data_IF_052585403485
#
_entry.id   IF_052585403485
#
_cell.length_a   1.000
_cell.length_b   1.000
_cell.length_c   1.000
_cell.angle_alpha   90.00
_cell.angle_beta   90.00
_cell.angle_gamma   90.00
#
_symmetry.space_group_name_H-M   'P 1'
#
loop_
_entity.id
_entity.type
_entity.pdbx_description
1 polymer ?
#
# COMPACT_ATOMS: atom_id res chain seq x y z
N UNK A 1 24.46 -26.59 13.07
CA UNK A 1 23.16 -25.95 13.20
C UNK A 1 22.70 -26.05 11.44
N UNK A 2 21.63 -27.13 11.43
CA UNK A 2 21.26 -27.02 9.82
C UNK A 2 20.37 -26.23 9.34
N UNK A 3 21.06 -25.78 8.26
CA UNK A 3 19.83 -24.02 7.82
C UNK A 3 18.69 -25.07 7.45
N UNK A 4 17.91 -24.70 8.34
CA UNK A 4 16.19 -25.31 7.39
C UNK A 4 16.29 -24.47 5.97
N UNK A 5 16.20 -24.88 5.15
CA UNK A 5 16.05 -25.16 3.66
C UNK A 5 14.34 -24.31 3.73
N UNK A 6 13.93 -23.15 4.10
CA UNK A 6 12.56 -22.54 4.01
C UNK A 6 12.30 -22.57 2.12
N UNK A 7 11.49 -23.29 1.94
CA UNK A 7 10.75 -23.57 0.82
C UNK A 7 10.38 -22.60 0.80
N UNK A 8 10.29 -21.43 -0.25
CA UNK A 8 9.90 -20.55 -1.00
C UNK A 8 8.84 -20.76 -1.19
N UNK A 9 7.03 -20.43 -0.99
CA UNK A 9 5.67 -21.12 -1.75
C UNK A 9 6.40 -20.02 -2.96
N UNK A 10 6.79 -20.76 -4.49
CA UNK A 10 6.22 -20.50 -5.38
C UNK A 10 4.67 -19.52 -5.82
N UNK A 11 4.07 -18.42 -6.22
CA UNK A 11 2.96 -18.12 -6.66
C UNK A 11 2.52 -18.93 -7.14
N UNK A 12 1.09 -19.36 -7.02
CA UNK A 12 -0.18 -20.17 -7.51
C UNK A 12 -0.22 -19.46 -8.59
N UNK A 13 -0.89 -20.42 -9.84
CA UNK A 13 -1.33 -19.61 -11.22
C UNK A 13 -2.54 -18.66 -10.73
N UNK A 14 -3.15 -18.91 -9.76
CA UNK A 14 -4.53 -17.67 -9.22
C UNK A 14 -3.51 -16.58 -8.56
N UNK A 15 -2.58 -16.48 -7.57
CA UNK A 15 -1.56 -15.58 -7.17
C UNK A 15 -1.04 -14.93 -7.96
N UNK A 16 -0.61 -15.76 -9.33
CA UNK A 16 0.01 -14.39 -10.37
C UNK A 16 -1.69 -13.61 -10.96
N UNK A 17 -2.60 -14.28 -11.30
CA UNK A 17 -3.83 -13.96 -11.67
C UNK A 17 -4.01 -12.39 -10.93
N UNK A 18 -4.59 -13.01 -9.76
CA UNK A 18 -4.41 -11.92 -8.48
C UNK A 18 -3.53 -10.62 -8.33
N UNK A 19 -2.65 -11.11 -8.63
CA UNK A 19 -1.44 -9.83 -8.88
C UNK A 19 -1.71 -9.28 -9.78
N UNK A 20 -1.67 -9.36 -11.09
CA UNK A 20 -1.88 -9.36 -12.20
C UNK A 20 -3.07 -8.00 -12.34
N UNK A 21 -4.11 -8.47 -11.01
CA UNK A 21 -5.51 -7.42 -11.55
C UNK A 21 -5.18 -6.51 -9.92
N UNK A 22 -4.25 -6.63 -9.49
CA UNK A 22 -3.66 -5.92 -8.55
C UNK A 22 -3.31 -4.47 -9.26
N UNK A 23 -2.29 -4.75 -9.96
CA UNK A 23 -1.62 -3.72 -10.82
C UNK A 23 -2.29 -2.99 -12.08
N UNK A 24 -3.64 -3.74 -12.14
CA UNK A 24 -4.52 -2.88 -12.63
C UNK A 24 -5.47 -1.45 -12.54
N UNK A 25 -5.38 -1.82 -10.56
CA UNK A 25 -5.51 -0.42 -10.01
C UNK A 25 -4.43 0.40 -9.73
N UNK A 26 -3.08 0.03 -10.20
CA UNK A 26 -2.05 0.90 -10.15
C UNK A 26 -1.82 2.07 -11.20
N UNK A 27 -2.92 1.58 -12.14
CA UNK A 27 -2.80 2.38 -13.49
C UNK A 27 -3.64 3.58 -13.82
N UNK A 28 -4.47 3.82 -12.16
CA UNK A 28 -4.59 5.20 -12.06
C UNK A 28 -3.40 6.16 -11.96
N UNK A 29 -1.67 5.92 -11.24
CA UNK A 29 -0.77 6.45 -11.23
C UNK A 29 -0.51 7.02 -12.47
N UNK A 30 -0.78 6.33 -13.23
CA UNK A 30 -0.40 6.95 -14.82
C UNK A 30 -1.48 8.03 -15.67
N UNK A 31 -2.31 8.46 -14.93
CA UNK A 31 -3.33 9.43 -15.13
C UNK A 31 -3.34 10.78 -14.76
N UNK A 32 -3.38 12.08 -15.27
CA UNK A 32 -3.22 13.32 -14.96
C UNK A 32 -4.16 13.53 -13.50
N UNK A 33 -3.91 14.11 -12.46
CA UNK A 33 -4.38 14.13 -11.36
C UNK A 33 -5.87 15.24 -11.65
N UNK A 34 -5.86 16.56 -12.40
CA UNK A 34 -6.67 16.71 -13.59
C UNK A 34 -7.45 16.34 -14.62
N UNK A 35 -7.26 15.28 -15.11
CA UNK A 35 -8.63 14.34 -15.66
C UNK A 35 -9.83 14.61 -15.33
N UNK A 36 -10.93 15.55 -15.72
CA UNK A 36 -12.04 15.84 -14.95
C UNK A 36 -13.07 14.58 -15.16
N UNK A 37 -12.40 13.41 -15.80
CA UNK A 37 -13.22 12.08 -15.30
C UNK A 37 -12.13 10.93 -15.34
N UNK A 38 -11.52 11.38 -14.04
CA UNK A 38 -10.51 10.11 -14.12
C UNK A 38 -10.67 8.90 -13.63
N UNK A 39 -11.84 8.71 -13.22
CA UNK A 39 -12.56 6.98 -12.55
C UNK A 39 -13.08 6.49 -14.43
N UNK A 40 -13.67 7.37 -14.97
CA UNK A 40 -13.76 6.79 -16.36
C UNK A 40 -12.45 6.33 -17.33
N UNK A 41 -11.19 7.24 -16.98
CA UNK A 41 -10.01 7.31 -18.19
C UNK A 41 -9.48 5.67 -17.17
N UNK A 42 -9.57 5.40 -15.66
CA UNK A 42 -9.22 4.43 -15.35
C UNK A 42 -9.82 3.45 -15.53
N UNK A 43 -11.49 3.37 -15.73
CA UNK A 43 -12.04 2.35 -16.02
C UNK A 43 -11.71 1.42 -17.31
N UNK A 44 -11.91 2.79 -18.41
CA UNK A 44 -11.49 2.39 -19.98
C UNK A 44 -9.83 1.45 -19.65
N UNK A 45 -9.07 2.18 -19.15
CA UNK A 45 -7.62 1.57 -18.98
C UNK A 45 -7.67 0.02 -18.47
N UNK A 46 -8.46 0.05 -17.61
CA UNK A 46 -8.70 -1.76 -17.03
C UNK A 46 -9.29 -2.38 -17.66
N UNK A 47 -10.34 -1.85 -18.37
CA UNK A 47 -11.32 -2.61 -19.24
C UNK A 47 -10.22 -3.65 -20.44
N UNK A 48 -9.34 -2.53 -21.24
CA UNK A 48 -8.26 -2.55 -22.09
C UNK A 48 -7.66 -3.80 -21.65
N UNK A 49 -7.10 -3.60 -20.52
CA UNK A 49 -6.12 -4.47 -19.74
C UNK A 49 -6.87 -6.01 -19.95
N UNK A 50 -7.63 -6.11 -19.28
CA UNK A 50 -8.71 -7.42 -18.85
C UNK A 50 -8.69 -8.18 -20.57
N UNK A 51 -9.64 -6.99 -21.33
CA UNK A 51 -9.23 -7.71 -22.67
C UNK A 51 -8.12 -8.26 -23.81
N UNK A 52 -7.15 -7.48 -23.51
CA UNK A 52 -6.00 -7.47 -24.04
C UNK A 52 -5.59 -9.16 -23.14
N UNK A 53 -5.83 -9.41 -22.17
CA UNK A 53 -4.49 -10.26 -21.15
C UNK A 53 -5.61 -11.60 -20.73
N UNK A 54 -6.73 -11.53 -21.64
CA UNK A 54 -7.69 -12.34 -21.47
C UNK A 54 -6.89 -14.05 -21.44
N UNK A 55 -6.12 -14.17 -22.27
CA UNK A 55 -5.21 -15.53 -22.57
C UNK A 55 -4.20 -15.68 -21.29
N UNK A 56 -4.42 -15.30 -20.52
CA UNK A 56 -3.06 -15.20 -19.76
C UNK A 56 -4.04 -15.38 -18.20
N UNK A 57 -4.78 -14.20 -17.90
CA UNK A 57 -5.32 -14.21 -16.82
C UNK A 57 -6.84 -14.61 -16.80
N UNK A 58 -7.47 -15.19 -17.80
CA UNK A 58 -8.95 -15.74 -18.17
C UNK A 58 -9.59 -14.41 -18.15
N UNK A 59 -11.31 -14.84 -18.50
CA UNK A 59 -12.19 -13.66 -18.61
C UNK A 59 -12.55 -13.24 -17.40
N UNK A 60 -12.51 -11.71 -17.18
CA UNK A 60 -13.07 -11.33 -16.22
C UNK A 60 -13.98 -10.39 -16.64
N UNK A 61 -14.71 -9.71 -15.50
CA UNK A 61 -15.98 -8.13 -15.68
C UNK A 61 -15.79 -7.58 -14.68
N UNK A 62 -15.41 -5.87 -14.91
CA UNK A 62 -15.68 -4.95 -13.77
C UNK A 62 -17.30 -5.04 -13.42
N UNK A 63 -17.58 -5.28 -12.17
CA UNK A 63 -18.80 -5.64 -11.63
C UNK A 63 -18.83 -4.12 -10.36
N UNK A 64 -17.94 -3.62 -9.59
CA UNK A 64 -17.78 -2.32 -9.02
C UNK A 64 -16.75 -1.41 -9.30
N UNK A 65 -16.79 -0.37 -9.72
CA UNK A 65 -15.79 1.26 -9.81
C UNK A 65 -15.44 1.04 -11.07
N UNK A 66 -14.60 1.55 -11.12
CA UNK A 66 -12.96 1.96 -10.12
C UNK A 66 -13.68 3.24 -9.51
N UNK A 67 -13.63 3.29 -8.19
CA UNK A 67 -13.86 3.96 -7.63
C UNK A 67 -12.47 4.84 -6.92
N UNK A 68 -12.62 6.56 -6.83
CA UNK A 68 -10.91 7.12 -7.04
C UNK A 68 -11.08 8.51 -5.51
N UNK A 69 -9.97 8.21 -4.87
CA UNK A 69 -10.23 9.40 -4.19
C UNK A 69 -8.55 10.60 -4.27
N UNK A 70 -9.46 11.54 -4.45
CA UNK A 70 -8.09 12.31 -4.25
C UNK A 70 -7.86 13.33 -3.30
N UNK A 71 -6.79 13.05 -2.71
CA UNK A 71 -5.99 14.00 -1.75
C UNK A 71 -5.54 15.69 -2.39
N UNK A 72 -6.31 16.63 -1.55
CA UNK A 72 -6.20 17.89 -1.98
C UNK A 72 -4.66 18.14 -1.02
N UNK A 73 -3.21 16.92 -1.34
CA UNK A 73 -2.32 17.50 -1.00
C UNK A 73 -0.96 17.08 -2.43
N UNK A 74 -0.53 17.83 -2.62
CA UNK A 74 0.66 17.55 -3.45
C UNK A 74 1.64 16.15 -3.45
N UNK A 75 0.87 15.60 -1.78
CA UNK A 75 1.64 14.31 -1.32
C UNK A 75 1.29 13.15 -1.66
N UNK A 76 -0.08 13.16 -1.52
CA UNK A 76 -1.11 11.92 -1.80
C UNK A 76 -1.46 11.40 -2.98
N UNK A 77 -0.90 9.89 -3.54
CA UNK A 77 -1.68 9.03 -3.98
C UNK A 77 -3.03 9.36 -4.03
N UNK A 78 -3.39 8.48 -5.52
CA UNK A 78 -4.65 8.73 -5.91
C UNK A 78 -4.87 7.29 -5.34
N UNK A 79 -5.92 7.36 -3.85
CA UNK A 79 -6.69 5.79 -3.53
C UNK A 79 -7.58 5.47 -4.60
N UNK A 80 -7.09 4.26 -5.36
CA UNK A 80 -8.53 3.53 -6.24
C UNK A 80 -8.78 2.39 -5.79
N UNK A 81 -9.91 2.05 -5.68
CA UNK A 81 -10.63 0.81 -5.31
C UNK A 81 -11.60 0.20 -6.83
N UNK A 82 -10.94 -1.12 -7.22
CA UNK A 82 -12.24 -1.42 -7.93
C UNK A 82 -12.73 -3.23 -7.47
N UNK A 83 -13.97 -3.78 -8.18
CA UNK A 83 -14.16 -5.04 -8.21
C UNK A 83 -14.44 -5.83 -9.39
N UNK A 84 -13.73 -6.90 -9.68
CA UNK A 84 -14.04 -7.94 -10.84
C UNK A 84 -14.13 -8.92 -10.34
N UNK A 85 -15.30 -9.79 -11.52
CA UNK A 85 -15.99 -11.73 -11.51
C UNK A 85 -15.34 -11.74 -12.09
N UNK A 86 -14.89 -12.90 -11.97
CA UNK A 86 -14.62 -13.83 -13.68
C UNK A 86 -15.93 -14.09 -14.20
N UNK A 87 -15.83 -14.60 -15.70
CA UNK A 87 -16.56 -14.92 -16.34
C UNK A 87 -16.84 -16.65 -16.34
N UNK A 88 -15.26 -17.01 -15.99
CA UNK A 88 -15.71 -18.85 -16.20
C UNK A 88 -16.15 -18.94 -15.25
N UNK A 89 -16.13 -18.78 -13.83
CA UNK A 89 -16.13 -18.74 -12.18
C UNK A 89 -16.98 -17.61 -11.45
N UNK A 90 -18.55 -17.56 -12.03
CA UNK A 90 -18.99 -16.33 -11.69
C UNK A 90 -19.20 -15.89 -9.76
N UNK A 91 -18.71 -17.13 -8.86
CA UNK A 91 -18.64 -17.03 -7.50
C UNK A 91 -17.12 -16.41 -7.17
N UNK A 92 -15.98 -16.34 -8.28
CA UNK A 92 -15.22 -15.52 -7.97
C UNK A 92 -14.82 -14.41 -8.08
N UNK A 93 -14.13 -13.74 -6.91
CA UNK A 93 -14.07 -12.16 -7.20
C UNK A 93 -13.13 -11.47 -6.58
N UNK A 94 -12.67 -10.77 -7.17
CA UNK A 94 -11.28 -10.12 -6.97
C UNK A 94 -11.66 -8.29 -6.51
N UNK A 95 -11.47 -8.05 -5.26
CA UNK A 95 -11.24 -6.62 -5.29
C UNK A 95 -9.46 -6.03 -5.04
N UNK A 96 -9.61 -5.14 -5.61
CA UNK A 96 -7.81 -4.61 -6.09
C UNK A 96 -7.66 -3.13 -6.12
N UNK A 97 -6.93 -3.06 -5.56
CA UNK A 97 -6.48 -1.46 -4.59
C UNK A 97 -5.35 -0.85 -4.93
N UNK A 98 -4.57 0.19 -5.71
CA UNK A 98 -4.14 0.98 -5.72
C UNK A 98 -2.99 1.25 -4.64
N UNK A 99 -1.71 1.03 -4.70
CA UNK A 99 -0.75 1.96 -4.03
C UNK A 99 -0.31 3.22 -4.67
N UNK A 100 0.49 3.43 -3.83
CA UNK A 100 1.41 4.79 -3.60
C UNK A 100 1.51 4.96 -5.22
N UNK A 101 2.24 6.13 -6.10
CA UNK A 101 2.58 6.19 -7.26
C UNK A 101 4.26 5.84 -6.48
N UNK A 102 4.89 5.72 -7.96
CA UNK A 102 5.99 4.81 -7.50
C UNK A 102 7.08 5.92 -7.40
N UNK A 103 6.90 7.20 -8.10
CA UNK A 103 7.25 8.45 -7.30
C UNK A 103 7.60 9.12 -6.15
N UNK A 104 6.35 8.22 -5.53
CA UNK A 104 6.21 8.54 -3.87
C UNK A 104 6.50 8.32 -3.08
N UNK A 105 6.97 6.65 -3.35
CA UNK A 105 7.32 5.38 -2.30
C UNK A 105 8.02 6.03 -0.87
N UNK A 106 8.98 6.69 -1.76
CA UNK A 106 10.07 7.12 -0.53
C UNK A 106 8.86 8.64 0.15
N UNK A 107 8.77 9.57 -0.53
CA UNK A 107 7.71 10.60 0.42
C UNK A 107 6.77 9.76 1.25
N UNK A 108 5.99 9.12 0.84
CA UNK A 108 5.00 8.00 1.71
C UNK A 108 5.70 8.03 2.78
N UNK A 109 6.66 7.25 2.81
CA UNK A 109 7.86 6.23 3.96
C UNK A 109 7.76 7.16 4.89
N UNK A 110 8.00 8.45 4.57
CA UNK A 110 8.85 9.18 5.45
C UNK A 110 7.56 10.40 5.80
N UNK A 111 6.90 11.14 4.57
CA UNK A 111 5.54 11.68 5.34
C UNK A 111 4.46 11.13 5.56
N UNK A 112 3.96 10.42 5.59
CA UNK A 112 2.85 9.26 6.00
C UNK A 112 3.05 8.43 7.02
N UNK A 113 3.82 8.70 7.84
CA UNK A 113 4.47 8.08 9.15
C UNK A 113 3.35 8.18 9.86
N UNK A 114 1.73 8.33 9.69
CA UNK A 114 1.02 8.28 10.61
C UNK A 114 0.84 6.60 10.94
N UNK A 115 2.27 6.18 11.77
CA UNK A 115 2.52 5.00 12.29
C UNK A 115 1.79 4.47 13.79
N UNK A 116 1.04 5.64 14.43
CA UNK A 116 0.82 5.48 16.13
C UNK A 116 -0.36 4.33 15.53
N UNK A 117 -0.43 3.46 16.36
CA UNK A 117 -1.65 2.39 16.83
C UNK A 117 -2.59 2.42 17.43
N UNK A 118 -3.94 2.15 16.57
CA UNK A 118 -5.37 2.02 16.98
C UNK A 118 -5.67 1.12 17.13
N UNK A 119 -6.84 0.70 18.28
CA UNK A 119 -7.39 -1.00 18.44
C UNK A 119 -8.64 -1.08 17.31
N UNK A 120 -8.33 -2.57 16.84
CA UNK A 120 -8.99 -2.69 16.16
C UNK A 120 -10.94 -2.78 16.52
N UNK A 121 -11.88 -2.11 16.30
CA UNK A 121 -12.52 -2.15 16.58
C UNK A 121 -13.76 -3.66 17.45
N UNK A 122 -13.38 -4.42 16.53
CA UNK A 122 -13.83 -5.79 17.01
C UNK A 122 -13.19 -6.48 17.75
N UNK A 123 -11.58 -6.11 18.69
CA UNK A 123 -10.22 -6.80 19.07
C UNK A 123 -9.57 -5.67 19.57
N UNK A 124 -9.58 -5.12 20.52
CA UNK A 124 -8.88 -3.66 21.23
C UNK A 124 -7.84 -4.45 21.34
N UNK A 125 -7.44 -5.48 21.74
CA UNK A 125 -5.86 -5.74 21.29
C UNK A 125 -4.93 -5.92 20.17
N UNK A 126 -5.75 -6.05 19.48
CA UNK A 126 -5.31 -5.88 17.76
C UNK A 126 -5.34 -5.13 17.25
N UNK A 127 -3.99 -3.93 16.97
CA UNK A 127 -3.21 -2.73 16.54
C UNK A 127 -3.34 -2.63 15.91
N UNK A 128 -3.57 -1.31 14.55
CA UNK A 128 -3.06 -1.24 13.15
C UNK A 128 -2.81 -0.16 13.17
N UNK A 129 -2.58 0.71 12.10
CA UNK A 129 -1.63 1.60 11.94
C UNK A 129 -2.99 2.93 11.44
N UNK A 130 -3.05 4.43 12.54
CA UNK A 130 -4.30 5.34 11.54
C UNK A 130 -3.54 5.47 10.70
N UNK A 131 -2.52 5.57 9.74
CA UNK A 131 -3.12 5.86 8.49
C UNK A 131 -3.66 4.84 7.46
N UNK A 132 -3.01 3.19 8.45
CA UNK A 132 -4.43 2.31 7.52
C UNK A 132 -5.51 2.10 8.01
N UNK A 133 -5.69 3.17 8.92
CA UNK A 133 -7.52 2.92 9.29
C UNK A 133 -8.15 4.04 8.57
N UNK A 134 -7.62 5.27 8.15
CA UNK A 134 -7.96 6.36 7.39
C UNK A 134 -7.87 6.04 5.93
N UNK A 135 -7.02 4.90 5.38
CA UNK A 135 -7.20 4.51 4.11
C UNK A 135 -8.14 3.60 3.83
N UNK A 136 -8.40 2.83 5.12
CA UNK A 136 -9.66 1.94 4.46
C UNK A 136 -10.85 2.53 4.49
N UNK A 137 -11.09 3.37 5.40
CA UNK A 137 -12.21 3.68 5.78
C UNK A 137 -12.30 4.94 4.37
N UNK A 138 -11.25 5.43 3.67
CA UNK A 138 -11.56 6.26 2.63
C UNK A 138 -12.15 5.26 1.11
N UNK A 139 -11.36 3.95 1.53
CA UNK A 139 -11.78 3.39 0.35
C UNK A 139 -13.00 2.74 0.48
N UNK A 140 -13.95 2.56 1.71
CA UNK A 140 -15.26 2.03 2.23
C UNK A 140 -16.26 2.49 1.89
N UNK A 141 -15.71 4.58 1.64
CA UNK A 141 -16.40 5.25 1.60
C UNK A 141 -16.86 5.90 0.05
N UNK A 142 -15.76 5.30 -0.97
CA UNK A 142 -15.93 5.43 -2.15
C UNK A 142 -17.56 4.78 -2.94
N UNK A 143 -17.80 5.97 -3.96
CA UNK A 143 -19.11 5.68 -4.75
C UNK A 143 -18.75 5.79 -6.14
N UNK A 144 -18.53 5.12 -6.65
CA UNK A 144 -18.11 5.02 -8.41
C UNK A 144 -19.35 6.26 -9.25
N UNK A 145 -18.73 7.17 -9.75
CA UNK A 145 -19.64 8.13 -10.45
C UNK A 145 -19.89 7.69 -11.87
N UNK A 146 -20.87 8.21 -12.87
CA UNK A 146 -21.30 8.29 -13.61
C UNK A 146 -21.88 6.52 -14.18
N UNK A 147 -21.56 6.20 -15.77
CA UNK A 147 -22.44 5.20 -16.05
C UNK A 147 -21.40 3.92 -15.46
N UNK A 148 -20.85 3.93 -14.63
CA UNK A 148 -20.35 2.68 -14.11
C UNK A 148 -20.56 1.53 -13.64
N UNK A 149 -20.39 0.21 -13.19
CA UNK A 149 -21.22 -1.01 -12.49
C UNK A 149 -20.54 -0.39 -11.09
N UNK A 150 -21.84 -0.66 -10.41
CA UNK A 150 -21.77 -0.10 -8.91
C UNK A 150 -22.24 1.11 -8.71
N UNK A 151 -22.03 2.13 -9.34
CA UNK A 151 -22.53 3.69 -9.63
C UNK A 151 -23.29 3.65 -8.14
N UNK A 152 -22.82 4.95 -7.62
CA UNK A 152 -23.79 5.50 -6.50
C UNK A 152 -24.17 4.16 -4.82
N UNK A 153 -23.04 3.39 -4.87
CA UNK A 153 -23.04 2.42 -4.02
C UNK A 153 -21.74 2.33 -3.75
N UNK A 154 -21.33 2.58 -2.06
CA UNK A 154 -20.22 1.92 -1.64
C UNK A 154 -20.02 0.35 -2.05
N UNK A 155 -18.46 0.36 -1.55
CA UNK A 155 -18.52 -1.47 -1.94
C UNK A 155 -19.41 -2.21 -1.22
N UNK A 156 -19.84 -1.69 0.41
CA UNK A 156 -20.55 -2.74 1.21
C UNK A 156 -21.65 -2.64 0.75
N UNK A 157 -22.07 -1.55 0.06
CA UNK A 157 -23.65 -1.23 -0.20
C UNK A 157 -23.92 -1.88 -1.91
N UNK A 158 -22.73 -2.47 -2.25
CA UNK A 158 -23.04 -3.11 -3.81
C UNK A 158 -22.89 -4.78 -3.29
N UNK A 159 -22.42 -5.45 -2.67
CA UNK A 159 -21.39 -6.46 -1.84
C UNK A 159 -22.60 -7.50 -1.46
N UNK A 160 -24.08 -6.11 -0.30
CA UNK A 160 -25.28 -6.38 -0.08
C UNK A 160 -26.21 -6.93 -1.39
N UNK A 161 -26.16 -6.29 -2.62
CA UNK A 161 -26.96 -6.52 -3.57
C UNK A 161 -26.85 -8.20 -4.42
N UNK A 162 -25.44 -8.33 -3.97
CA UNK A 162 -25.18 -9.91 -4.12
C UNK A 162 -25.94 -10.66 -3.58
N UNK A 163 -26.39 -10.43 -2.72
CA UNK A 163 -27.56 -11.37 -2.05
C UNK A 163 -26.79 -12.47 -1.40
N UNK A 164 -27.16 -13.83 -0.45
CA UNK A 164 -26.81 -14.71 0.35
C UNK A 164 -26.46 -15.93 -1.03
N UNK A 165 -25.20 -15.38 -1.64
CA UNK A 165 -24.83 -16.60 -2.83
C UNK A 165 -23.05 -16.50 -2.13
N UNK A 166 -23.17 -18.18 -2.30
CA UNK A 166 -21.21 -18.27 -1.61
C UNK A 166 -20.78 -18.01 -2.65
N UNK A 167 -19.85 -16.98 -2.29
CA UNK A 167 -18.56 -16.52 -3.21
C UNK A 167 -17.09 -16.28 -2.36
N UNK A 168 -16.40 -16.74 -3.65
CA UNK A 168 -14.35 -16.68 -3.47
C UNK A 168 -14.10 -15.13 -3.11
N UNK A 169 -14.29 -14.37 -2.39
CA UNK A 169 -13.53 -13.11 -2.53
C UNK A 169 -12.13 -12.70 -1.99
N UNK A 170 -11.37 -12.13 -3.22
CA UNK A 170 -9.96 -11.85 -2.74
C UNK A 170 -9.68 -10.58 -3.04
N UNK A 171 -8.96 -9.57 -1.65
CA UNK A 171 -8.59 -8.77 -1.73
C UNK A 171 -7.27 -8.34 -1.81
N UNK A 172 -7.04 -7.70 -2.52
CA UNK A 172 -5.36 -7.51 -3.25
C UNK A 172 -4.97 -6.28 -2.83
N UNK A 173 -3.82 -6.03 -2.80
CA UNK A 173 -3.04 -4.81 -2.99
C UNK A 173 -1.14 -4.68 -2.75
N UNK A 174 -0.83 -3.83 -3.47
CA UNK A 174 0.80 -3.73 -3.41
C UNK A 174 1.08 -2.63 -2.62
N UNK A 175 1.92 -2.68 -2.62
CA UNK A 175 2.59 -1.47 -1.57
C UNK A 175 2.05 -1.13 -0.29
N UNK A 176 1.57 0.64 -0.40
CA UNK A 176 0.30 0.93 0.52
C UNK A 176 -0.85 -0.06 0.19
N UNK A 177 -1.10 -0.50 -0.81
CA UNK A 177 -2.38 -1.26 -1.33
C UNK A 177 -2.52 -2.45 -0.35
N UNK A 178 -0.98 -2.98 0.03
CA UNK A 178 -0.43 -4.17 0.49
C UNK A 178 -0.58 -3.89 2.10
N UNK A 179 -0.46 -2.76 2.33
CA UNK A 179 -1.20 -2.60 3.71
C UNK A 179 -2.59 -2.60 4.24
N UNK A 180 -3.33 -2.32 3.14
CA UNK A 180 -4.80 -1.71 3.47
C UNK A 180 -5.47 -3.00 2.91
N UNK A 181 -4.93 -3.73 2.25
CA UNK A 181 -6.16 -5.22 1.93
C UNK A 181 -6.34 -5.83 2.88
N UNK A 182 -5.29 -6.37 4.00
CA UNK A 182 -5.38 -7.36 4.83
C UNK A 182 -6.58 -6.36 6.11
N UNK A 183 -6.47 -5.15 6.14
CA UNK A 183 -7.60 -4.66 6.76
C UNK A 183 -8.63 -4.21 6.48
N UNK A 184 -9.06 -4.01 4.49
CA UNK A 184 -10.13 -4.06 4.31
C UNK A 184 -10.98 -5.68 4.03
N UNK A 185 -10.08 -6.54 4.14
CA UNK A 185 -10.68 -7.65 3.99
C UNK A 185 -11.24 -8.02 5.46
N UNK A 186 -10.29 -8.22 6.57
CA UNK A 186 -10.89 -8.07 8.02
C UNK A 186 -12.07 -6.86 7.93
N UNK A 187 -12.24 -5.83 7.65
CA UNK A 187 -13.13 -4.84 7.46
C UNK A 187 -14.46 -5.71 7.08
N UNK A 188 -14.57 -6.21 5.42
CA UNK A 188 -15.39 -7.02 5.24
C UNK A 188 -15.94 -8.28 6.32
N UNK A 189 -14.93 -9.05 6.62
CA UNK A 189 -15.25 -10.12 7.51
C UNK A 189 -16.09 -10.03 9.09
N UNK A 190 -15.52 -9.05 9.21
CA UNK A 190 -16.47 -8.66 10.73
C UNK A 190 -17.39 -7.74 10.69
N UNK A 191 -17.42 -7.05 9.53
CA UNK A 191 -18.62 -6.66 9.00
C UNK A 191 -19.89 -7.26 7.96
N UNK A 192 -19.10 -8.46 8.18
CA UNK A 192 -20.06 -9.68 6.65
C UNK A 192 -21.55 -9.71 7.07
N UNK A 193 -21.77 -9.83 8.33
CA UNK A 193 -23.54 -10.02 8.69
C UNK A 193 -24.24 -8.47 8.10
N UNK A 194 -23.62 -7.54 7.82
CA UNK A 194 -24.25 -6.28 7.23
C UNK A 194 -24.52 -6.56 5.64
N UNK A 195 -23.69 -7.25 5.08
CA UNK A 195 -24.08 -7.18 3.55
C UNK A 195 -24.09 -8.64 3.15
N UNK A 196 -24.26 -9.33 4.06
CA UNK A 196 -24.30 -11.04 3.51
C UNK A 196 -24.69 -11.79 5.29
N UNK A 197 -26.44 -11.83 4.96
CA UNK A 197 -26.71 -12.51 5.97
C UNK A 197 -26.47 -13.63 6.07
N UNK A 198 -26.10 -14.29 5.31
CA UNK A 198 -25.95 -16.54 5.55
C UNK A 198 -24.38 -16.61 5.94
N UNK A 199 -23.85 -15.47 6.02
CA UNK A 199 -22.05 -15.45 6.07
C UNK A 199 -21.97 -16.68 5.26
N UNK A 200 -22.03 -16.87 3.78
CA UNK A 200 -21.76 -17.93 2.88
C UNK A 200 -20.34 -16.72 2.04
N UNK A 201 -19.98 -16.19 2.40
CA UNK A 201 -18.79 -15.28 1.42
C UNK A 201 -17.46 -15.97 1.99
N UNK A 202 -16.97 -16.30 1.51
CA UNK A 202 -15.47 -16.88 1.94
C UNK A 202 -14.20 -15.89 1.11
N UNK A 203 -13.83 -14.91 2.31
CA UNK A 203 -12.43 -13.94 1.84
C UNK A 203 -11.47 -13.93 2.25
N UNK A 204 -10.56 -13.93 1.34
CA UNK A 204 -9.16 -14.03 1.31
C UNK A 204 -8.48 -12.70 1.01
N UNK A 205 -7.03 -12.49 1.31
CA UNK A 205 -6.09 -11.67 1.35
C UNK A 205 -4.97 -12.19 0.36
N UNK A 206 -4.67 -11.34 -0.70
CA UNK A 206 -3.47 -11.60 -1.26
C UNK A 206 -2.52 -10.45 -1.08
N UNK A 207 -1.41 -9.59 -0.15
CA UNK A 207 -0.78 -8.37 -0.06
C UNK A 207 0.78 -8.82 -0.66
N UNK A 208 1.27 -7.81 -1.24
CA UNK A 208 2.28 -7.69 -1.72
C UNK A 208 3.12 -6.34 -1.26
N UNK A 209 4.53 -6.73 -0.98
CA UNK A 209 4.81 -5.19 -0.86
C UNK A 209 4.68 -4.11 0.28
N UNK A 210 3.94 -4.97 1.16
CA UNK A 210 3.44 -4.05 2.18
C UNK A 210 3.77 -3.60 3.13
N UNK A 211 4.66 -2.77 3.87
CA UNK A 211 5.01 -2.14 5.33
C UNK A 211 4.07 -3.30 6.34
N UNK A 212 4.92 -3.32 7.49
CA UNK A 212 3.92 -3.96 8.77
C UNK A 212 3.45 -2.79 9.16
N UNK A 213 2.31 -2.70 9.30
CA UNK A 213 1.23 -1.49 9.74
C UNK A 213 0.12 -2.47 11.24
N UNK A 214 1.11 -3.41 11.67
CA UNK A 214 0.24 -3.75 12.71
C UNK A 214 0.93 -4.81 13.67
N UNK A 215 0.04 -4.66 14.91
CA UNK A 215 0.79 -5.62 15.74
C UNK A 215 0.70 -7.23 15.64
N UNK A 216 1.20 -8.09 16.56
CA UNK A 216 1.19 -9.78 16.77
C UNK A 216 0.02 -9.82 16.79
N UNK A 217 -0.84 -9.69 17.69
CA UNK A 217 -2.24 -9.19 17.89
C UNK A 217 -2.90 -9.61 16.43
N UNK A 218 -2.97 -8.09 15.77
CA UNK A 218 -3.80 -8.31 14.53
C UNK A 218 -3.80 -8.92 13.35
N UNK A 219 -2.66 -9.24 13.89
CA UNK A 219 -1.56 -10.72 12.39
C UNK A 219 -2.91 -11.85 13.08
N UNK A 220 -2.44 -12.36 14.29
CA UNK A 220 -3.46 -13.23 14.68
C UNK A 220 -4.78 -13.51 14.71
N UNK A 221 -5.43 -12.47 14.91
CA UNK A 221 -6.84 -11.85 14.57
C UNK A 221 -7.41 -12.44 13.03
N UNK A 222 -6.76 -12.03 12.73
CA UNK A 222 -6.93 -11.28 11.05
C UNK A 222 -6.76 -12.98 10.48
N UNK A 223 -5.45 -13.83 10.69
CA UNK A 223 -5.45 -15.24 10.13
C UNK A 223 -6.54 -16.47 10.58
N UNK A 224 -7.13 -15.99 12.18
CA UNK A 224 -7.70 -16.77 12.36
C UNK A 224 -9.54 -16.64 11.98
N UNK A 225 -9.66 -15.13 10.82
CA UNK A 225 -10.94 -14.55 10.85
C UNK A 225 -11.30 -14.94 9.31
N UNK A 226 -10.00 -14.74 8.28
CA UNK A 226 -10.03 -15.18 6.95
C UNK A 226 -9.73 -16.68 6.38
N UNK A 227 -10.28 -16.74 4.87
CA UNK A 227 -10.35 -17.94 4.91
C UNK A 227 -8.62 -17.97 4.51
N UNK A 228 -8.15 -17.40 3.90
CA UNK A 228 -6.32 -17.69 3.47
C UNK A 228 -5.48 -15.67 3.88
N UNK A 229 -4.52 -16.16 4.16
CA UNK A 229 -3.96 -14.89 4.08
C UNK A 229 -2.46 -15.26 3.59
N UNK A 230 -2.60 -14.27 2.23
CA UNK A 230 -1.46 -14.94 1.82
C UNK A 230 0.01 -13.08 1.90
N UNK A 231 0.63 -13.21 2.06
CA UNK A 231 2.02 -12.12 1.87
C UNK A 231 2.83 -12.51 0.73
N UNK A 232 3.17 -11.60 -0.05
CA UNK A 232 4.82 -11.67 -0.89
C UNK A 232 5.09 -10.67 -0.47
N UNK A 233 6.64 -10.95 -0.58
CA UNK A 233 7.67 -9.49 -0.08
C UNK A 233 8.84 -10.22 -0.58
N UNK A 234 9.90 -9.44 -1.35
CA UNK A 234 11.05 -9.66 -2.06
C UNK A 234 11.59 -9.28 -0.82
N UNK A 235 12.79 -10.00 -0.56
CA UNK A 235 13.93 -9.54 0.14
C UNK A 235 14.99 -8.55 0.21
N UNK A 236 14.62 -8.03 -1.07
CA UNK A 236 15.41 -6.87 -1.76
C UNK A 236 14.77 -5.59 -1.24
N UNK A 237 13.35 -5.72 -1.50
CA UNK A 237 12.67 -4.49 -1.35
C UNK A 237 12.64 -3.93 0.70
N UNK A 238 12.88 -2.24 -0.11
CA UNK A 238 13.09 -1.77 1.29
C UNK A 238 11.74 -1.98 1.93
N UNK A 239 10.65 -1.51 1.01
CA UNK A 239 9.01 -1.26 1.86
C UNK A 239 8.79 -2.61 3.06
N UNK A 240 8.95 -3.63 2.64
CA UNK A 240 8.25 -4.42 3.53
C UNK A 240 9.11 -4.74 4.95
N UNK A 241 10.06 -3.82 4.82
CA UNK A 241 11.18 -3.62 6.09
C UNK A 241 10.72 -2.75 7.26
N UNK A 242 9.85 -1.51 6.46
CA UNK A 242 9.51 -0.18 7.50
C UNK A 242 8.62 -1.00 8.24
N UNK A 243 8.55 0.10 9.50
CA UNK A 243 8.06 0.04 10.28
C UNK A 243 8.26 -0.88 11.50
N UNK A 244 8.88 -2.33 11.35
CA UNK A 244 9.40 -2.76 12.49
C UNK A 244 10.81 -2.34 12.75
N UNK A 245 11.47 -1.63 14.09
CA UNK A 245 12.61 -1.16 14.04
C UNK A 245 13.28 -2.16 14.10
N UNK A 246 13.58 -3.75 14.27
CA UNK A 246 14.20 -4.86 13.77
C UNK A 246 14.68 -4.83 12.36
N UNK A 247 13.56 -4.50 11.70
CA UNK A 247 14.23 -4.52 10.23
C UNK A 247 14.39 -3.88 9.41
N UNK A 248 14.06 -2.42 9.84
CA UNK A 248 14.80 -1.11 9.05
C UNK A 248 16.33 -1.64 9.65
N UNK A 249 17.27 -1.67 10.32
CA UNK A 249 18.64 -1.81 10.00
C UNK A 249 18.71 -2.75 9.10
N UNK A 250 17.97 -4.22 8.54
CA UNK A 250 18.57 -4.50 7.38
C UNK A 250 18.43 -3.94 6.52
N UNK A 251 17.40 -3.15 6.60
CA UNK A 251 17.19 -2.43 4.87
C UNK A 251 18.05 -1.53 4.72
N UNK A 252 19.14 -0.63 5.45
CA UNK A 252 20.78 0.39 5.62
C UNK A 252 21.47 -0.94 4.15
N UNK A 253 21.56 -1.99 4.48
CA UNK A 253 22.20 -3.07 3.89
C UNK A 253 21.99 -3.82 2.77
N UNK A 254 20.98 -3.85 1.89
CA UNK A 254 20.52 -4.89 1.44
C UNK A 254 21.10 -4.68 0.13
N UNK A 255 21.70 -3.73 -0.31
CA UNK A 255 22.44 -3.84 -1.58
C UNK A 255 23.99 -3.51 -1.26
N UNK A 256 24.49 -3.64 0.25
CA UNK A 256 25.88 -3.53 0.61
C UNK A 256 26.89 -4.53 -0.15
N UNK A 257 26.00 -5.55 -0.14
CA UNK A 257 27.01 -6.93 -1.03
C UNK A 257 27.33 -6.87 -2.51
N UNK A 258 26.15 -6.00 -3.35
CA UNK A 258 26.29 -5.71 -4.84
C UNK A 258 26.99 -4.68 -5.03
N UNK A 259 28.00 -3.87 -3.99
CA UNK A 259 28.78 -2.45 -3.32
C UNK A 259 28.00 -1.24 -4.30
N UNK A 260 26.57 -1.52 -3.74
CA UNK A 260 25.84 -0.54 -3.86
C UNK A 260 25.29 -0.19 -2.33
N UNK A 261 25.93 0.49 -1.55
CA UNK A 261 25.63 0.62 -0.05
C UNK A 261 24.22 1.74 -0.05
N UNK A 262 23.62 1.78 0.94
CA UNK A 262 23.23 3.03 1.04
C UNK A 262 23.88 3.99 1.14
N UNK A 263 23.59 5.17 0.75
CA UNK A 263 23.87 6.48 1.02
C UNK A 263 23.92 7.24 2.02
N UNK A 264 24.58 8.21 2.54
CA UNK A 264 24.71 8.43 3.98
C UNK A 264 23.39 9.34 4.76
N UNK A 265 22.27 10.03 3.68
CA UNK A 265 21.57 10.74 3.75
C UNK A 265 20.29 9.84 3.91
N UNK A 266 20.32 9.00 3.02
CA UNK A 266 19.65 7.52 3.56
C UNK A 266 19.37 7.00 4.85
N UNK A 267 20.38 6.53 5.24
CA UNK A 267 21.03 5.85 6.77
C UNK A 267 20.37 6.67 7.57
N UNK A 268 20.61 8.30 7.37
CA UNK A 268 19.87 8.96 8.74
C UNK A 268 18.08 8.95 8.00
N UNK A 269 18.12 8.87 7.08
CA UNK A 269 16.55 8.64 7.56
C UNK A 269 16.00 7.27 7.91
N UNK A 270 16.58 6.51 7.97
CA UNK A 270 16.26 4.91 7.91
C UNK A 270 16.47 4.99 10.01
N UNK A 271 17.48 5.91 10.53
CA UNK A 271 17.27 6.05 11.56
C UNK A 271 16.60 6.59 11.94
N UNK A 272 15.84 7.76 11.55
CA UNK A 272 14.99 8.40 12.40
C UNK A 272 13.78 7.46 12.11
N UNK A 273 13.75 7.51 10.79
CA UNK A 273 12.23 5.71 10.54
C UNK A 273 11.84 4.90 12.42
N UNK A 274 13.44 4.67 12.28
CA UNK A 274 13.20 3.48 13.36
C UNK A 274 13.31 3.86 14.94
N UNK A 275 13.60 5.37 14.48
CA UNK A 275 13.31 6.14 16.61
C UNK A 275 12.09 6.37 15.97
N UNK A 276 10.84 6.85 15.01
CA UNK A 276 9.97 6.69 15.83
C UNK A 276 9.17 5.62 15.39
N UNK A 277 9.39 4.25 14.51
CA UNK A 277 8.42 3.49 14.75
C UNK A 277 8.68 2.68 15.89
N UNK A 278 9.79 2.70 17.06
CA UNK A 278 10.04 2.15 18.12
C UNK A 278 9.32 3.14 19.30
N UNK A 279 8.71 4.28 19.12
CA UNK A 279 8.29 4.59 19.99
C UNK A 279 7.03 4.61 19.64
N UNK A 280 6.53 4.29 18.46
CA UNK A 280 4.77 4.28 17.83
C UNK A 280 3.91 3.23 18.32
N UNK A 281 4.80 1.81 18.47
CA UNK A 281 4.18 0.53 18.79
C UNK A 281 4.86 -0.34 18.79
N UNK A 282 4.29 -1.80 18.20
CA UNK A 282 4.79 -3.18 17.79
C UNK A 282 4.58 -3.60 16.86
N UNK A 283 5.36 -4.01 15.86
CA UNK A 283 4.79 -3.92 14.11
C UNK A 283 5.09 -5.17 13.90
N UNK A 284 4.25 -6.18 13.06
CA UNK A 284 4.79 -7.48 12.73
C UNK A 284 4.25 -7.56 11.17
N UNK A 285 4.60 -8.81 11.01
CA UNK A 285 4.46 -9.11 9.73
C UNK A 285 3.22 -10.86 9.70
N UNK A 286 2.71 -10.58 8.61
CA UNK A 286 1.94 -11.71 8.03
C UNK A 286 3.34 -12.53 7.80
N UNK A 287 2.56 -13.64 7.77
CA UNK A 287 3.96 -14.56 7.54
C UNK A 287 5.34 -14.53 7.09
N UNK A 288 6.05 -14.06 7.93
CA UNK A 288 7.37 -13.63 8.28
C UNK A 288 8.50 -14.17 7.49
N UNK A 289 7.71 -15.70 6.96
CA UNK A 289 9.27 -16.71 6.45
C UNK A 289 8.35 -17.06 5.12
N UNK A 290 7.71 -17.63 5.07
CA UNK A 290 7.66 -18.58 3.70
C UNK A 290 6.35 -17.39 2.66
N UNK A 291 5.87 -15.88 3.54
CA UNK A 291 6.10 -15.46 2.07
C UNK A 291 6.85 -14.37 1.16
N UNK A 292 8.66 -14.59 1.82
CA UNK A 292 9.36 -13.61 1.51
C UNK A 292 9.83 -14.56 0.52
N UNK A 293 10.05 -14.29 -0.75
CA UNK A 293 10.91 -14.57 -1.93
C UNK A 293 12.33 -14.20 -2.26
N UNK A 294 13.14 -14.24 -2.85
CA UNK A 294 14.66 -14.04 -3.10
C UNK A 294 14.45 -13.31 -4.35
N UNK A 295 14.77 -11.68 -4.26
CA UNK A 295 15.15 -11.15 -5.02
C UNK A 295 16.13 -11.57 -5.96
N UNK A 296 16.59 -10.40 -7.20
CA UNK A 296 17.50 -10.83 -8.07
C UNK A 296 17.91 -8.68 -8.04
N UNK A 297 19.32 -8.45 -7.75
CA UNK A 297 20.06 -7.34 -7.47
C UNK A 297 19.62 -7.02 -9.10
N UNK A 298 19.62 -5.99 -9.61
CA UNK A 298 19.80 -5.11 -11.19
C UNK A 298 20.94 -4.80 -11.39
N UNK A 299 22.05 -4.98 -12.13
CA UNK A 299 23.52 -4.37 -12.26
C UNK A 299 23.23 -4.28 -13.68
N UNK A 300 22.04 -4.02 -14.20
CA UNK A 300 22.07 -3.31 -15.33
C UNK A 300 22.33 -1.10 -15.01
N UNK A 301 21.16 -1.57 -13.54
CA UNK A 301 21.05 0.07 -12.81
C UNK A 301 22.42 0.76 -12.87
N UNK A 302 23.60 -0.11 -11.91
CA UNK A 302 24.92 0.53 -11.90
C UNK A 302 25.56 0.95 -13.07
N UNK A 303 25.18 0.44 -14.43
CA UNK A 303 25.99 0.87 -15.38
C UNK A 303 25.42 2.16 -16.39
N UNK A 304 24.14 2.43 -15.45
CA UNK A 304 23.85 3.84 -16.02
C UNK A 304 24.87 5.50 -16.11
N UNK A 305 25.38 6.03 -17.04
CA UNK A 305 26.27 6.74 -17.09
C UNK A 305 25.64 7.81 -16.48
N UNK A 306 26.23 8.74 -15.69
CA UNK A 306 25.84 10.01 -15.09
C UNK A 306 25.66 10.24 -13.92
N UNK A 307 24.83 9.05 -13.88
CA UNK A 307 23.78 9.03 -12.17
C UNK A 307 24.80 8.89 -10.92
N UNK A 308 24.52 9.93 -10.41
CA UNK A 308 24.79 9.63 -8.57
C UNK A 308 24.58 8.64 -7.79
N UNK A 309 25.69 8.23 -7.03
CA UNK A 309 25.79 7.02 -5.91
C UNK A 309 24.17 7.09 -5.24
N UNK A 310 23.71 7.82 -5.30
CA UNK A 310 22.46 8.09 -4.70
C UNK A 310 21.19 7.75 -5.48
N UNK A 311 21.26 8.82 -7.04
CA UNK A 311 20.61 7.91 -7.63
C UNK A 311 20.20 6.50 -7.96
N UNK A 312 21.65 5.92 -8.16
CA UNK A 312 21.26 4.70 -8.84
C UNK A 312 20.82 3.65 -7.74
N UNK A 313 21.18 3.87 -6.26
CA UNK A 313 20.06 3.50 -5.06
C UNK A 313 19.13 3.64 -5.12
N UNK A 314 18.39 4.50 -5.41
CA UNK A 314 16.68 5.25 -5.69
C UNK A 314 16.42 4.17 -6.88
N UNK A 315 17.16 3.72 -7.70
CA UNK A 315 16.58 3.31 -9.12
C UNK A 315 16.25 1.78 -8.32
N UNK A 316 17.67 1.41 -7.95
CA UNK A 316 17.57 -0.38 -7.65
C UNK A 316 16.26 -0.13 -6.36
N UNK A 317 15.77 0.39 -5.59
CA UNK A 317 14.72 0.90 -4.53
C UNK A 317 13.27 0.63 -5.82
N UNK A 318 13.29 1.31 -6.59
CA UNK A 318 12.17 1.45 -7.40
C UNK A 318 11.85 -0.12 -8.10
N UNK A 319 13.02 -0.54 -8.67
CA UNK A 319 12.75 -1.88 -9.91
C UNK A 319 12.57 -2.73 -8.33
N UNK A 320 13.57 -3.17 -7.29
CA UNK A 320 13.22 -4.38 -6.38
C UNK A 320 11.33 -4.29 -5.93
N UNK A 321 10.95 -2.96 -5.50
CA UNK A 321 9.49 -2.84 -5.31
C UNK A 321 8.70 -2.84 -6.20
N UNK A 322 9.24 -3.11 -7.18
CA UNK A 322 7.91 -3.10 -8.83
C UNK A 322 8.22 -4.26 -9.70
N UNK A 323 9.64 -4.24 -10.33
CA UNK A 323 10.05 -5.17 -11.47
C UNK A 323 10.48 -6.41 -10.77
N UNK A 324 10.52 -6.17 -9.48
CA UNK A 324 10.90 -7.98 -8.45
C UNK A 324 9.70 -8.73 -8.47
N UNK A 325 8.85 -7.97 -8.46
CA UNK A 325 7.62 -8.50 -7.93
C UNK A 325 6.88 -9.03 -9.62
N UNK A 326 7.13 -8.13 -10.85
CA UNK A 326 6.65 -8.28 -11.96
C UNK A 326 7.57 -9.97 -12.57
N UNK A 327 8.93 -9.77 -12.20
CA UNK A 327 9.26 -10.92 -12.75
C UNK A 327 8.79 -12.26 -11.56
N UNK A 328 8.73 -12.26 -10.13
CA UNK A 328 8.44 -13.10 -9.55
C UNK A 328 7.02 -13.90 -9.67
N UNK A 329 6.05 -12.75 -10.00
CA UNK A 329 4.50 -13.33 -10.24
C UNK A 329 4.05 -13.70 -12.28
N UNK A 330 5.83 -13.26 -13.11
CA UNK A 330 5.76 -13.55 -14.41
C UNK A 330 4.18 -12.58 -15.07
N UNK A 331 4.20 -11.26 -14.66
CA UNK A 331 3.67 -10.89 -15.44
C UNK A 331 3.70 -10.47 -16.84
N UNK A 332 2.58 -10.37 -17.57
CA UNK A 332 2.73 -10.28 -18.78
C UNK A 332 1.49 -8.92 -19.41
N UNK A 333 2.52 -8.36 -20.35
CA UNK A 333 1.55 -7.93 -21.51
C UNK A 333 1.19 -6.09 -20.22
N UNK A 334 1.43 -5.91 -19.02
CA UNK A 334 1.61 -4.56 -18.25
C UNK A 334 2.97 -3.93 -18.49
N UNK A 335 2.76 -2.86 -19.79
CA UNK A 335 4.20 -1.99 -20.05
C UNK A 335 3.65 -1.28 -19.00
N UNK A 336 4.61 -1.31 -18.12
CA UNK A 336 5.37 0.02 -17.15
C UNK A 336 5.89 0.89 -17.83
N UNK A 337 5.56 2.36 -17.77
CA UNK A 337 6.70 2.83 -18.85
C UNK A 337 8.12 2.74 -17.95
N UNK A 338 8.78 2.15 -19.31
CA UNK A 338 10.51 1.86 -19.25
C UNK A 338 10.90 3.22 -19.07
N UNK A 339 10.61 3.95 -18.00
CA UNK A 339 11.50 5.08 -17.60
C UNK A 339 11.79 5.18 -16.29
N UNK A 340 13.34 4.81 -16.16
CA UNK A 340 13.38 4.84 -14.88
C UNK A 340 13.45 5.57 -14.22
N UNK A 341 12.75 5.10 -13.04
CA UNK A 341 11.72 6.01 -12.16
C UNK A 341 12.64 6.92 -11.94
N UNK A 342 13.06 8.19 -12.16
CA UNK A 342 13.21 9.08 -12.11
C UNK A 342 12.88 9.79 -10.53
N UNK A 343 12.60 9.13 -9.73
CA UNK A 343 12.63 9.71 -8.24
C UNK A 343 12.85 11.32 -8.14
N UNK A 344 12.17 12.11 -8.12
CA UNK A 344 12.27 13.79 -7.88
C UNK A 344 13.29 13.94 -7.35
N UNK A 345 14.49 14.83 -7.89
CA UNK A 345 15.59 15.08 -6.63
C UNK A 345 14.97 15.31 -5.79
N UNK A 346 15.62 14.88 -4.62
CA UNK A 346 15.91 15.19 -2.78
C UNK A 346 15.74 16.35 -3.09
N UNK A 347 14.83 17.55 -3.07
CA UNK A 347 14.38 19.02 -3.35
C UNK A 347 14.63 19.11 -2.25
N UNK A 348 14.73 20.49 -0.93
CA UNK A 348 13.88 20.96 0.11
C UNK A 348 12.52 20.97 0.17
N UNK A 349 11.94 21.11 -1.27
CA UNK A 349 10.24 20.63 -1.08
C UNK A 349 9.48 19.60 -0.81
N UNK A 350 10.23 18.08 -0.79
CA UNK A 350 9.92 16.89 -0.75
C UNK A 350 10.22 16.49 0.80
N UNK A 351 9.25 15.70 1.19
CA UNK A 351 9.09 15.17 2.32
C UNK A 351 10.97 14.57 2.98
N UNK A 352 11.16 13.86 2.08
CA UNK A 352 12.86 13.58 2.09
C UNK A 352 13.66 14.85 2.39
N UNK A 353 13.69 15.60 1.84
CA UNK A 353 14.08 17.30 2.12
C UNK A 353 14.12 17.36 3.12
N UNK A 354 13.19 17.60 3.78
CA UNK A 354 11.95 18.06 5.39
C UNK A 354 12.74 17.26 6.55
N UNK A 355 12.61 15.87 5.97
CA UNK A 355 13.65 15.04 7.04
C UNK A 355 14.69 15.61 7.22
N UNK A 356 15.69 15.15 6.26
CA UNK A 356 16.99 15.31 6.26
C UNK A 356 17.25 16.81 6.86
N UNK A 357 16.38 17.79 6.16
CA UNK A 357 16.19 19.16 6.87
C UNK A 357 16.70 19.00 8.43
N UNK A 358 15.42 18.32 8.59
CA UNK A 358 14.90 18.23 10.13
C UNK A 358 16.21 17.31 11.41
N UNK A 359 16.65 16.64 10.22
CA UNK A 359 18.25 15.76 10.90
C UNK A 359 19.57 16.46 11.19
N UNK A 360 19.46 17.72 10.50
CA UNK A 360 20.96 18.65 10.51
C UNK A 360 21.36 18.11 9.02
N UNK A 361 20.67 17.36 8.19
CA UNK A 361 21.39 16.66 7.37
C UNK A 361 21.62 17.83 5.99
N UNK A 362 23.42 18.06 5.60
CA UNK A 362 23.19 19.47 4.54
C UNK A 362 22.62 18.59 2.92
N UNK A 363 21.70 18.67 2.44
CA UNK A 363 20.53 18.58 1.28
C UNK A 363 21.88 19.15 0.31
N UNK A 364 22.84 18.36 -0.10
CA UNK A 364 23.61 19.20 -1.59
C UNK A 364 23.35 20.16 -2.39
N UNK A 365 24.33 21.03 -2.34
CA UNK A 365 24.05 22.56 -3.20
C UNK A 365 22.77 23.49 -3.14
N UNK A 366 22.18 23.24 -2.53
CA UNK A 366 20.99 24.67 -2.24
C UNK A 366 21.23 25.20 -0.88
N UNK A 367 21.92 26.48 -0.87
CA UNK A 367 21.87 27.65 -0.45
C UNK A 367 21.00 27.87 1.03
N UNK A 368 21.76 26.50 2.25
CA UNK A 368 22.08 27.11 3.44
C UNK A 368 20.55 27.27 3.63
N UNK A 369 19.66 27.14 3.22
CA UNK A 369 18.00 27.67 3.61
C UNK A 369 17.35 26.69 4.98
N UNK A 370 17.64 25.20 4.91
CA UNK A 370 17.01 24.22 5.52
C UNK A 370 16.34 24.51 6.77
N UNK A 371 17.08 25.16 7.82
CA UNK A 371 16.76 25.86 9.11
C UNK A 371 15.34 26.30 9.14
N UNK A 372 14.87 27.04 7.60
CA UNK A 372 13.79 27.58 7.74
C UNK A 372 12.42 27.35 7.36
N UNK A 373 12.81 25.65 6.63
CA UNK A 373 11.75 25.33 6.32
C UNK A 373 11.04 23.76 7.56
N UNK A 374 12.03 24.00 8.02
CA UNK A 374 11.16 23.29 9.41
C UNK A 374 9.87 23.77 10.32
N UNK A 375 10.49 25.24 10.29
CA UNK A 375 8.89 26.51 11.12
C UNK A 375 8.00 25.97 10.31
N UNK A 376 8.19 25.76 8.82
CA UNK A 376 6.63 26.11 7.72
C UNK A 376 6.06 24.41 7.31
N UNK A 377 6.87 23.61 8.43
CA UNK A 377 5.40 22.56 7.70
C UNK A 377 3.98 22.62 7.66
N UNK A 378 3.35 22.62 6.65
CA UNK A 378 1.93 21.91 6.23
C UNK A 378 1.96 21.06 6.68
N UNK A 379 1.08 21.08 7.78
CA UNK A 379 -0.34 20.59 7.96
C UNK A 379 -0.62 19.28 6.94
N UNK A 380 -0.54 18.45 7.39
CA UNK A 380 -0.90 17.06 6.22
C UNK A 380 -2.75 17.13 6.45
N UNK A 381 -2.99 17.28 5.92
CA UNK A 381 -5.04 17.44 6.07
C UNK A 381 -5.32 16.17 5.22
N UNK A 382 -6.17 15.20 5.82
CA UNK A 382 -7.10 13.92 5.20
C UNK A 382 -8.41 14.31 5.35
N UNK A 383 -9.13 13.92 4.46
CA UNK A 383 -10.78 13.89 4.82
C UNK A 383 -11.06 12.61 5.68
N UNK A 384 -11.64 13.00 6.59
CA UNK A 384 -12.54 12.09 7.77
C UNK A 384 -13.83 12.50 7.94
N UNK A 385 -14.48 11.68 7.46
CA UNK A 385 -16.09 11.59 7.22
C UNK A 385 -16.34 12.98 6.39
N UNK A 386 -15.67 13.36 5.36
CA UNK A 386 -15.89 14.64 4.33
C UNK A 386 -15.17 15.70 4.82
N UNK A 387 -15.06 15.78 5.86
CA UNK A 387 -14.27 17.12 6.68
C UNK A 387 -12.49 16.72 6.91
N UNK A 388 -12.27 18.04 6.11
CA UNK A 388 -10.24 18.35 6.51
C UNK A 388 -9.96 17.90 7.86
N UNK A 389 -9.46 17.11 7.91
CA UNK A 389 -8.47 17.01 9.78
C UNK A 389 -7.02 16.73 9.21
N UNK A 390 -6.80 17.87 10.07
CA UNK A 390 -5.20 18.10 10.18
C UNK A 390 -4.44 16.65 11.01
N UNK A 391 -3.75 16.09 10.06
CA UNK A 391 -2.73 15.20 10.97
C UNK A 391 -1.65 15.88 12.00
N UNK A 392 -1.93 15.73 13.14
CA UNK A 392 -0.63 16.28 14.36
C UNK A 392 0.68 15.52 13.80
N UNK A 393 1.50 16.41 14.06
CA UNK A 393 3.05 15.97 13.68
C UNK A 393 3.57 15.31 14.84
N UNK A 394 3.22 15.70 16.31
CA UNK A 394 3.45 15.18 17.43
C UNK A 394 2.59 13.83 17.63
N UNK A 395 3.00 12.70 17.52
CA UNK A 395 2.40 11.49 17.89
C UNK A 395 1.90 11.21 19.60
N UNK A 396 2.55 11.67 20.26
CA UNK A 396 2.45 11.99 21.77
C UNK A 396 1.32 13.49 22.00
N UNK A 397 1.14 14.20 21.33
CA UNK A 397 0.41 15.31 21.44
C UNK A 397 -1.40 14.77 22.20
N UNK A 398 -2.54 15.69 22.74
CA UNK A 398 -3.12 15.53 22.80
C UNK A 398 -4.23 15.33 21.73
N UNK A 399 -3.33 16.12 20.37
CA UNK A 399 -4.50 15.91 19.12
C UNK A 399 -4.45 14.68 18.24
N UNK A 400 -2.91 14.09 18.58
CA UNK A 400 -2.69 12.69 18.30
C UNK A 400 -3.79 11.59 18.87
N UNK A 401 -3.54 11.74 20.06
CA UNK A 401 -5.11 10.71 20.95
C UNK A 401 -6.07 11.42 20.80
N UNK A 402 -6.83 12.71 20.48
CA UNK A 402 -8.17 12.51 19.96
C UNK A 402 -8.06 11.98 18.91
N UNK A 403 -7.33 12.10 17.53
CA UNK A 403 -7.46 11.78 16.08
C UNK A 403 -7.47 10.24 16.52
N UNK A 404 -6.71 9.57 17.27
CA UNK A 404 -6.49 7.84 17.83
C UNK A 404 -8.55 7.30 18.28
N UNK A 405 -8.47 8.51 19.22
CA UNK A 405 -10.12 7.85 19.73
C UNK A 405 -11.32 8.22 18.32
N UNK A 406 -11.02 9.00 17.39
CA UNK A 406 -11.99 9.27 16.58
C UNK A 406 -12.24 8.35 15.45
N UNK A 407 -10.87 8.04 15.36
CA UNK A 407 -10.78 6.95 14.05
C UNK A 407 -11.43 5.74 14.83
N UNK A 408 -11.12 4.98 15.71
CA UNK A 408 -11.17 3.94 16.98
C UNK A 408 -12.48 4.17 16.99
N UNK A 409 -13.79 5.41 16.83
CA UNK A 409 -15.26 5.11 17.21
C UNK A 409 -15.60 5.25 16.03
N UNK A 410 -15.11 5.57 14.57
CA UNK A 410 -15.28 5.70 13.21
C UNK A 410 -15.84 4.35 12.42
N UNK A 411 -14.60 3.23 13.16
CA UNK A 411 -14.83 1.97 12.89
C UNK A 411 -15.73 1.31 13.24
N UNK A 412 -16.64 1.74 14.15
CA UNK A 412 -17.33 0.61 15.33
C UNK A 412 -18.58 0.75 14.38
N UNK A 413 -19.17 -0.25 13.61
CA UNK A 413 -20.25 -0.67 12.70
C UNK A 413 -21.36 -0.66 13.40
N UNK A 414 -21.27 -0.80 15.12
CA UNK A 414 -22.47 -0.82 15.61
C UNK A 414 -23.74 0.60 15.68
N UNK A 415 -24.40 0.63 15.27
CA UNK A 415 -25.47 1.45 15.33
C UNK A 415 -25.31 2.80 16.88
N UNK A 416 -25.35 3.83 17.07
CA UNK A 416 -25.41 4.22 18.17
C UNK A 416 -27.12 4.68 18.96
#
# INVERSE_FOLDING_TARGET
>A
MTAQSTTINEPTLQDKITYQLCEYANLVNSISKEDSDLEGTLYQKIQQYLDTNQEVIGGWEIVWGPGVALFDTDLYAVNALYMVRSTEDRSRYVIAMAGSSDALVFDWLVEDSFILQTPWFANSAALHTVGTAIGVKTLISLKPSGPRPGAGHTLPEFLSTLGDKAIDLTVTGHSLGGALSPTLALFLRDTQWLWDNSEKARISVLSTAGPSFCNQEFVNYTTQRLQRVQRYANDLDIVPHMWNPSDIDGAKALYSKNNQPAPDDMKVVFDLLKIQASVSGQYAHFDPTSGVFQGTFNNEINQTQGSTPGELYLQQVGYQHIGGYHEFFEIKGVQWPQGVVALPPVGADTAMGRLLASAGVPLGDGDGKVGKVLANRRPVTVPINGQPVELPTDHDSPEAKKLVDRVTAEFDPTPA
#
